data_IF_795954554340
#
_entry.id   IF_795954554340
#
_cell.length_a   1.000
_cell.length_b   1.000
_cell.length_c   1.000
_cell.angle_alpha   90.00
_cell.angle_beta   90.00
_cell.angle_gamma   90.00
#
_symmetry.space_group_name_H-M   'P 1'
#
loop_
_entity.id
_entity.type
_entity.pdbx_description
1 polymer ?
#
# COMPACT_ATOMS: atom_id res chain seq x y z
N UNK A 1 44.44 1.98 -4.08
CA UNK A 1 42.78 1.02 -3.55
C UNK A 1 42.20 1.65 -2.47
N UNK A 2 41.41 2.35 -2.59
CA UNK A 2 40.36 2.90 -1.93
C UNK A 2 39.08 2.62 -1.72
N UNK A 3 38.79 2.09 -0.98
CA UNK A 3 37.24 1.25 -0.47
C UNK A 3 36.30 2.73 0.23
N UNK A 4 35.48 3.08 -0.66
CA UNK A 4 34.69 4.34 0.03
C UNK A 4 33.70 3.21 0.56
N UNK A 5 33.70 3.17 2.07
CA UNK A 5 32.32 3.10 2.97
C UNK A 5 32.25 4.48 3.45
N UNK A 6 30.77 4.49 3.86
CA UNK A 6 30.30 5.81 4.31
C UNK A 6 29.72 6.41 3.13
N UNK A 7 28.11 6.17 3.66
CA UNK A 7 27.16 6.44 4.70
C UNK A 7 26.27 5.67 5.00
N UNK A 8 26.22 5.06 6.42
CA UNK A 8 25.28 4.61 7.06
C UNK A 8 25.20 5.37 8.15
N UNK A 9 24.20 6.37 8.03
CA UNK A 9 23.30 7.18 9.08
C UNK A 9 22.87 6.28 10.15
N UNK A 10 23.34 5.89 11.21
CA UNK A 10 22.99 6.24 12.76
C UNK A 10 21.20 6.23 12.87
N UNK A 11 21.02 4.65 13.30
CA UNK A 11 20.20 4.45 14.72
C UNK A 11 21.78 4.34 15.74
N UNK A 12 22.29 4.55 16.27
CA UNK A 12 23.32 4.58 17.21
C UNK A 12 22.26 4.92 18.09
N UNK A 13 21.88 3.52 19.55
CA UNK A 13 20.84 3.87 20.35
C UNK A 13 19.70 2.88 20.33
N UNK A 14 19.20 2.14 19.91
CA UNK A 14 18.41 1.04 20.09
C UNK A 14 18.12 0.81 21.65
N UNK A 15 17.20 2.02 22.34
CA UNK A 15 16.55 1.24 23.70
C UNK A 15 15.56 0.39 22.86
N UNK A 16 15.25 -0.43 24.26
CA UNK A 16 14.63 -1.56 23.90
C UNK A 16 13.06 -0.87 23.26
N UNK A 17 12.77 -1.51 21.82
CA UNK A 17 11.17 -1.20 21.98
C UNK A 17 10.05 -1.28 22.63
N UNK A 18 10.01 -0.07 22.83
CA UNK A 18 8.94 -0.47 23.97
C UNK A 18 7.72 -1.71 23.41
N UNK A 19 7.26 -2.44 23.99
CA UNK A 19 6.16 -3.51 23.86
C UNK A 19 5.18 -2.56 23.07
N UNK A 20 4.50 -1.25 24.18
CA UNK A 20 3.45 -0.55 23.67
C UNK A 20 3.73 0.14 22.25
N UNK A 21 4.83 0.65 22.28
CA UNK A 21 5.23 1.97 21.08
C UNK A 21 5.18 0.38 19.37
N UNK A 22 5.42 -0.84 19.70
CA UNK A 22 5.10 -1.32 18.61
C UNK A 22 3.85 -1.61 18.26
N UNK A 23 3.08 -2.47 19.11
CA UNK A 23 1.59 -2.53 19.50
C UNK A 23 0.97 -1.11 18.93
N UNK A 24 1.06 0.34 19.34
CA UNK A 24 0.38 1.39 18.85
C UNK A 24 0.76 1.43 16.85
N UNK A 25 1.76 1.30 16.54
CA UNK A 25 2.37 1.35 15.44
C UNK A 25 1.67 0.21 14.14
N UNK A 26 1.12 -0.86 15.05
CA UNK A 26 0.64 -1.92 14.21
C UNK A 26 -0.72 -1.49 14.15
N UNK A 27 -1.16 -1.29 15.20
CA UNK A 27 -2.66 -0.90 15.10
C UNK A 27 -2.92 0.38 14.37
N UNK A 28 -2.36 1.53 14.35
CA UNK A 28 -2.24 2.75 13.48
C UNK A 28 -2.68 2.39 12.34
N UNK A 29 -1.25 1.65 11.54
CA UNK A 29 -1.27 0.96 10.16
C UNK A 29 -2.56 0.00 9.92
N UNK A 30 -3.10 -0.92 10.64
CA UNK A 30 -4.26 -1.24 10.65
C UNK A 30 -5.55 -0.34 10.90
N UNK A 31 -5.67 0.69 11.12
CA UNK A 31 -6.79 1.64 11.48
C UNK A 31 -6.65 2.21 9.65
N UNK A 32 -5.35 2.56 9.25
CA UNK A 32 -5.48 2.94 8.21
C UNK A 32 -5.84 2.21 7.23
N UNK A 33 -5.57 0.87 7.04
CA UNK A 33 -6.41 0.07 6.22
C UNK A 33 -8.00 -0.38 6.35
N UNK A 34 -8.32 -0.32 7.50
CA UNK A 34 -9.44 -0.99 8.04
C UNK A 34 -10.65 0.51 6.94
N UNK A 35 -9.82 1.68 7.08
CA UNK A 35 -10.76 3.08 6.88
C UNK A 35 -10.97 2.38 5.33
N UNK A 36 -9.65 2.44 4.45
CA UNK A 36 -9.51 2.42 3.02
C UNK A 36 -10.42 0.71 2.56
N UNK A 37 -10.35 0.48 3.25
CA UNK A 37 -11.27 -1.11 3.25
C UNK A 37 -12.62 -0.69 3.31
N UNK A 38 -13.55 0.10 4.16
CA UNK A 38 -14.68 0.25 4.35
C UNK A 38 -15.12 1.22 3.38
N UNK A 39 -14.31 2.41 3.03
CA UNK A 39 -14.67 3.43 1.88
C UNK A 39 -14.93 2.58 0.78
N UNK A 40 -13.91 1.30 0.33
CA UNK A 40 -13.93 1.03 -1.14
C UNK A 40 -15.14 0.05 -0.82
N UNK A 41 -15.90 -0.40 0.11
CA UNK A 41 -16.82 -1.14 0.21
C UNK A 41 -18.13 -0.02 0.04
N UNK A 42 -17.85 0.94 0.48
CA UNK A 42 -19.26 1.78 0.52
C UNK A 42 -19.28 2.63 -0.78
N UNK A 43 -18.44 2.29 -1.77
CA UNK A 43 -18.48 2.70 -3.19
C UNK A 43 -18.80 1.49 -4.11
N UNK A 44 -18.39 0.37 -2.95
CA UNK A 44 -19.69 -0.75 -4.12
C UNK A 44 -20.96 -0.38 -3.82
N UNK A 45 -21.18 -0.38 -2.44
CA UNK A 45 -23.03 -0.48 -2.15
C UNK A 45 -23.32 0.75 -2.23
N UNK A 46 -23.02 1.57 -3.08
CA UNK A 46 -23.65 2.94 -3.63
C UNK A 46 -24.07 2.61 -5.06
N UNK A 47 -23.69 1.93 -5.66
CA UNK A 47 -24.18 1.14 -6.87
C UNK A 47 -25.19 -0.47 -6.59
N UNK A 48 -25.17 -0.38 -5.50
CA UNK A 48 -26.38 -2.14 -5.73
C UNK A 48 -27.52 -1.04 -5.05
N UNK A 49 -28.33 -2.19 -5.60
CA UNK A 49 -29.53 -2.62 -5.60
C UNK A 49 -30.33 -2.35 -4.05
N UNK A 50 -31.51 -1.64 -3.58
CA UNK A 50 -31.90 -2.31 -2.14
C UNK A 50 -32.31 -3.42 -2.09
N UNK A 51 -31.31 -4.16 -0.99
CA UNK A 51 -31.36 -5.08 -0.90
C UNK A 51 -32.50 -5.64 0.79
N UNK A 52 -33.12 -6.28 0.29
CA UNK A 52 -34.64 -6.41 1.39
C UNK A 52 -35.37 -5.43 1.89
N UNK A 53 -36.07 -5.56 2.93
CA UNK A 53 -37.32 -4.45 3.40
C UNK A 53 -36.97 -3.83 5.01
N UNK A 54 -35.40 -4.56 5.45
CA UNK A 54 -34.79 -3.85 7.09
C UNK A 54 -33.87 -2.25 6.62
N UNK A 55 -34.02 -1.64 8.08
CA UNK A 55 -33.01 -0.33 7.75
C UNK A 55 -32.51 -0.47 8.76
N UNK A 56 -31.21 0.10 8.46
CA UNK A 56 -30.32 -0.23 9.77
C UNK A 56 -29.53 1.30 9.81
N UNK A 57 -30.16 2.05 10.67
CA UNK A 57 -29.75 3.50 10.77
C UNK A 57 -30.12 4.58 9.37
N UNK A 58 -30.72 4.07 9.11
CA UNK A 58 -31.74 4.86 7.77
C UNK A 58 -30.36 4.13 6.57
N UNK A 59 -30.08 3.17 6.13
CA UNK A 59 -29.53 2.61 5.13
C UNK A 59 -29.99 1.01 5.00
N UNK A 60 -30.78 0.90 3.57
CA UNK A 60 -31.11 -0.60 3.33
C UNK A 60 -30.33 -1.63 3.98
N UNK A 61 -30.43 -2.56 4.91
CA UNK A 61 -30.05 -3.44 5.70
C UNK A 61 -29.41 -3.96 4.79
N UNK A 62 -29.70 -4.43 3.67
CA UNK A 62 -28.76 -5.63 3.03
C UNK A 62 -27.55 -4.73 2.37
N UNK A 63 -27.40 -3.71 1.75
CA UNK A 63 -26.32 -2.60 1.61
C UNK A 63 -25.63 -2.43 3.03
N UNK A 64 -25.75 -2.37 3.67
CA UNK A 64 -24.95 -2.25 5.43
C UNK A 64 -24.32 -3.52 5.85
N UNK A 65 -24.87 -4.44 5.34
CA UNK A 65 -24.36 -5.78 5.76
C UNK A 65 -23.31 -5.94 4.69
N UNK A 66 -23.23 -5.39 3.21
CA UNK A 66 -22.26 -5.99 2.47
C UNK A 66 -21.03 -4.61 2.82
N UNK A 67 -21.67 -3.61 2.92
CA UNK A 67 -20.39 -2.91 3.69
C UNK A 67 -19.77 -2.95 4.83
N UNK A 68 -20.38 -3.40 6.21
CA UNK A 68 -19.92 -4.12 7.18
C UNK A 68 -18.63 -5.29 6.69
N UNK A 69 -19.62 -6.41 6.41
CA UNK A 69 -18.59 -7.25 5.60
C UNK A 69 -17.46 -6.96 4.72
N UNK A 70 -17.56 -6.44 3.88
CA UNK A 70 -16.74 -5.90 2.72
C UNK A 70 -15.29 -4.87 3.71
N UNK A 71 -15.64 -4.42 5.16
CA UNK A 71 -14.52 -3.80 5.68
C UNK A 71 -14.28 -4.64 6.46
N UNK A 72 -15.26 -5.99 7.09
CA UNK A 72 -14.76 -7.39 7.86
C UNK A 72 -13.22 -8.07 6.90
N UNK A 73 -13.61 -8.41 5.62
CA UNK A 73 -13.33 -8.86 5.15
C UNK A 73 -12.00 -7.94 4.51
N UNK A 74 -12.31 -6.98 4.22
CA UNK A 74 -10.86 -6.50 3.94
C UNK A 74 -9.77 -6.56 5.10
N UNK A 75 -10.19 -6.29 6.17
CA UNK A 75 -9.12 -6.67 7.20
C UNK A 75 -8.48 -8.38 7.50
N UNK A 76 -9.30 -8.87 7.06
CA UNK A 76 -8.96 -10.23 6.94
C UNK A 76 -7.85 -10.62 5.91
N UNK A 77 -8.24 -10.08 4.75
CA UNK A 77 -7.38 -10.33 3.92
C UNK A 77 -6.03 -9.95 3.91
N UNK A 78 -6.16 -8.67 4.41
CA UNK A 78 -4.09 -8.01 4.64
C UNK A 78 -4.29 -8.49 5.61
N UNK A 79 -4.29 -8.88 6.90
CA UNK A 79 -3.83 -9.87 7.88
C UNK A 79 -3.06 -10.97 7.18
N UNK A 80 -3.60 -12.28 6.77
CA UNK A 80 -3.31 -13.08 5.57
C UNK A 80 -1.97 -12.49 4.65
N UNK A 81 -2.66 -11.42 3.93
CA UNK A 81 -1.74 -11.15 2.55
C UNK A 81 -0.24 -10.68 3.12
N UNK A 82 -0.15 -10.07 4.47
CA UNK A 82 0.92 -8.68 4.97
C UNK A 82 1.71 -10.62 5.54
N UNK A 83 0.83 -11.65 6.36
CA UNK A 83 2.16 -12.73 6.98
C UNK A 83 2.23 -13.71 5.58
N UNK A 84 2.09 -13.79 4.43
CA UNK A 84 2.87 -14.34 3.35
C UNK A 84 3.85 -13.32 2.30
N UNK A 85 3.17 -11.95 2.65
CA UNK A 85 4.49 -11.00 2.07
C UNK A 85 5.82 -10.70 2.87
N UNK A 86 5.46 -11.18 4.07
CA UNK A 86 6.68 -10.69 4.84
C UNK A 86 7.36 -12.40 4.73
N UNK A 87 6.69 -13.57 4.67
CA UNK A 87 7.74 -14.64 4.33
C UNK A 87 8.28 -14.66 2.54
N UNK A 88 7.40 -14.07 1.60
CA UNK A 88 8.42 -13.64 0.41
C UNK A 88 9.20 -12.70 0.58
N UNK A 89 9.29 -11.93 1.26
CA UNK A 89 10.04 -11.16 1.20
C UNK A 89 11.63 -11.57 2.07
N UNK A 90 11.22 -12.22 3.33
CA UNK A 90 12.48 -13.04 3.51
C UNK A 90 13.09 -14.10 3.28
N UNK A 91 12.41 -14.70 1.97
CA UNK A 91 12.78 -15.61 1.06
C UNK A 91 13.45 -14.72 -0.25
N UNK A 92 12.77 -13.48 -0.60
CA UNK A 92 13.74 -13.23 -1.53
C UNK A 92 14.20 -10.84 -0.75
N UNK A 93 14.68 -10.92 -0.09
CA UNK A 93 15.25 -9.69 0.24
C UNK A 93 15.56 -8.37 -0.54
N UNK A 94 15.82 -8.80 -1.81
CA UNK A 94 16.05 -7.61 -3.06
C UNK A 94 14.41 -7.20 -3.56
N UNK A 95 13.19 -8.24 -3.28
CA UNK A 95 12.10 -7.62 -3.57
C UNK A 95 11.83 -6.59 -2.51
N UNK A 96 11.96 -6.83 -1.37
CA UNK A 96 11.27 -5.82 -0.25
C UNK A 96 11.73 -4.05 -0.80
N UNK A 97 13.28 -3.52 -1.22
CA UNK A 97 13.59 -2.75 -1.72
C UNK A 97 12.51 -2.11 -2.96
N UNK A 98 12.17 -2.71 -3.81
CA UNK A 98 11.64 -2.57 -4.79
C UNK A 98 10.13 -2.69 -4.45
N UNK A 99 9.71 -3.44 -3.79
CA UNK A 99 8.08 -3.07 -2.95
C UNK A 99 7.45 -2.14 -2.28
N UNK A 100 8.76 -1.30 -1.81
CA UNK A 100 8.61 0.68 -0.66
C UNK A 100 8.85 1.31 -2.12
N UNK A 101 9.75 1.12 -2.90
CA UNK A 101 9.62 2.01 -4.20
C UNK A 101 8.43 1.76 -4.13
N UNK A 102 7.62 0.87 -5.15
CA UNK A 102 6.49 0.80 -5.85
C UNK A 102 5.72 1.68 -4.92
N UNK A 103 5.24 1.03 -3.90
CA UNK A 103 4.49 1.99 -2.32
C UNK A 103 4.86 3.28 -2.68
N UNK A 104 6.21 3.84 -2.31
CA UNK A 104 6.15 5.09 -2.21
C UNK A 104 5.51 6.02 -3.49
N UNK A 105 6.18 5.27 -4.74
CA UNK A 105 5.43 6.14 -5.81
C UNK A 105 3.94 6.15 -6.10
N UNK A 106 3.30 4.66 -5.63
CA UNK A 106 1.87 4.99 -5.47
C UNK A 106 1.41 5.83 -4.58
N UNK A 107 2.58 6.43 -3.55
CA UNK A 107 1.90 7.61 -2.08
C UNK A 107 2.33 8.93 -3.03
N UNK A 108 3.17 8.70 -4.33
CA UNK A 108 3.35 9.81 -5.05
C UNK A 108 2.05 10.36 -5.80
N UNK A 109 1.90 9.53 -6.52
CA UNK A 109 0.59 9.90 -7.36
C UNK A 109 -0.74 9.85 -6.35
N UNK A 110 -0.93 9.59 -5.38
CA UNK A 110 -2.19 9.69 -4.75
C UNK A 110 -1.89 11.15 -4.11
N UNK A 111 -0.31 11.59 -3.51
CA UNK A 111 -0.66 13.02 -3.03
C UNK A 111 -0.71 14.04 -4.40
N UNK A 112 -0.54 13.94 -5.29
CA UNK A 112 -0.76 14.19 -6.86
C UNK A 112 -2.09 14.58 -7.31
N UNK A 113 -3.06 13.17 -6.94
CA UNK A 113 -4.54 13.23 -7.22
C UNK A 113 -5.32 14.29 -6.37
N UNK A 114 -4.45 14.28 -4.57
CA UNK A 114 -4.95 14.95 -3.95
C UNK A 114 -4.70 16.69 -3.96
N UNK A 115 -3.36 16.99 -4.38
CA UNK A 115 -3.06 18.33 -4.98
C UNK A 115 -4.41 18.91 -6.01
N UNK A 116 -4.14 18.00 -7.37
CA UNK A 116 -4.97 18.14 -8.19
C UNK A 116 -6.88 18.54 -7.85
N UNK A 117 -7.25 17.55 -6.68
CA UNK A 117 -8.80 17.96 -6.41
C UNK A 117 -9.34 19.35 -6.04
N UNK A 118 -10.34 19.69 -6.60
CA UNK A 118 -10.94 21.07 -6.91
C UNK A 118 -10.87 21.69 -5.97
N UNK A 119 -10.99 21.05 -4.81
CA UNK A 119 -10.68 21.67 -3.32
C UNK A 119 -9.15 22.25 -2.44
N UNK A 120 -8.24 21.71 -3.43
CA UNK A 120 -7.21 22.35 -2.97
C UNK A 120 -6.87 22.62 -4.30
N UNK A 121 -6.69 22.41 -5.22
CA UNK A 121 -6.55 23.47 -6.46
C UNK A 121 -4.99 24.18 -6.82
N UNK A 122 -4.35 22.90 -6.12
CA UNK A 122 -2.90 23.81 -6.37
C UNK A 122 -2.00 23.17 -7.57
N UNK A 123 -2.71 22.17 -8.24
CA UNK A 123 -1.96 22.06 -9.89
C UNK A 123 -3.38 21.37 -10.30
N UNK A 124 -3.33 21.75 -11.77
CA UNK A 124 -4.57 21.86 -12.82
C UNK A 124 -5.17 20.62 -12.46
N UNK A 125 -6.29 20.18 -12.46
CA UNK A 125 -7.12 19.06 -12.01
C UNK A 125 -6.66 18.06 -13.34
N UNK A 126 -7.00 18.52 -14.83
CA UNK A 126 -6.61 17.63 -15.85
C UNK A 126 -5.48 16.97 -15.57
N UNK A 127 -4.21 17.29 -14.68
CA UNK A 127 -2.84 16.82 -14.58
C UNK A 127 -2.59 15.55 -14.29
N UNK A 128 -3.31 14.87 -13.16
CA UNK A 128 -3.22 13.45 -12.77
C UNK A 128 -3.59 12.23 -13.66
N UNK A 129 -4.76 12.91 -14.57
CA UNK A 129 -5.37 12.20 -15.58
C UNK A 129 -5.14 12.59 -17.27
N UNK A 130 -4.40 13.33 -17.39
CA UNK A 130 -3.19 13.39 -18.51
C UNK A 130 -2.24 12.08 -19.26
N UNK A 131 -2.09 12.00 -20.15
CA UNK A 131 -1.99 11.02 -20.46
C UNK A 131 -0.31 10.80 -20.27
N UNK A 132 0.07 12.14 -20.53
CA UNK A 132 1.54 12.06 -20.15
C UNK A 132 1.90 11.48 -18.68
N UNK A 133 1.41 11.77 -17.85
CA UNK A 133 1.54 11.87 -16.32
C UNK A 133 1.10 10.55 -16.08
N UNK A 134 -0.02 9.51 -16.55
CA UNK A 134 -0.32 7.82 -16.56
C UNK A 134 0.72 7.45 -17.40
N UNK A 135 1.53 7.46 -18.69
CA UNK A 135 2.68 6.82 -19.09
C UNK A 135 3.70 7.19 -18.26
N UNK A 136 4.20 7.95 -17.88
CA UNK A 136 5.14 8.63 -16.62
C UNK A 136 5.04 7.34 -15.36
N UNK A 137 4.13 7.54 -15.31
CA UNK A 137 3.65 6.81 -13.91
C UNK A 137 4.03 5.51 -14.37
N UNK A 138 3.15 4.54 -15.19
CA UNK A 138 3.16 3.32 -15.41
C UNK A 138 4.37 2.56 -15.60
N UNK A 139 5.44 3.74 -16.59
CA UNK A 139 6.50 3.11 -17.09
C UNK A 139 7.81 3.36 -16.11
N UNK A 140 7.55 4.19 -15.32
CA UNK A 140 7.96 4.31 -13.95
C UNK A 140 7.82 3.31 -13.13
N UNK A 141 6.58 2.21 -12.50
CA UNK A 141 6.58 1.53 -12.08
C UNK A 141 7.08 0.16 -12.58
N UNK A 142 6.61 -0.20 -13.91
CA UNK A 142 7.19 -1.12 -14.62
C UNK A 142 8.68 -1.30 -14.12
N UNK A 143 9.67 0.11 -14.64
CA UNK A 143 10.99 -0.18 -14.70
C UNK A 143 11.30 -0.57 -12.97
N UNK A 144 10.91 -0.15 -12.29
CA UNK A 144 10.98 -0.62 -10.72
C UNK A 144 10.81 -2.18 -10.43
N UNK A 145 9.58 -2.36 -11.18
CA UNK A 145 8.97 -4.04 -11.08
C UNK A 145 10.25 -4.96 -11.29
N UNK A 146 10.42 -4.44 -12.96
CA UNK A 146 11.14 -5.42 -13.20
C UNK A 146 12.83 -5.32 -13.43
N UNK A 147 13.60 -4.24 -12.78
CA UNK A 147 14.78 -4.22 -12.08
C UNK A 147 14.43 -4.90 -11.05
N UNK A 148 13.78 -4.74 -9.80
CA UNK A 148 13.43 -5.43 -8.94
C UNK A 148 13.27 -6.51 -8.95
N UNK A 149 12.76 -7.47 -9.64
CA UNK A 149 12.84 -8.94 -10.20
C UNK A 149 13.78 -9.57 -11.03
N UNK A 150 14.78 -8.57 -11.85
CA UNK A 150 16.36 -9.40 -12.54
C UNK A 150 17.08 -9.28 -11.26
N UNK A 151 16.80 -8.23 -10.60
CA UNK A 151 17.95 -8.30 -9.48
C UNK A 151 17.82 -9.63 -8.64
N UNK A 152 16.64 -9.87 -8.04
CA UNK A 152 16.52 -10.68 -7.45
C UNK A 152 16.35 -12.21 -7.64
N UNK A 153 16.53 -12.46 -9.41
CA UNK A 153 16.93 -13.70 -9.47
C UNK A 153 17.91 -13.98 -10.14
N UNK A 154 18.83 -12.89 -9.93
CA UNK A 154 20.39 -12.83 -10.26
C UNK A 154 20.93 -13.17 -9.05
N UNK A 155 20.64 -12.57 -8.09
CA UNK A 155 21.13 -12.97 -6.89
C UNK A 155 21.17 -14.44 -6.36
N UNK A 156 19.71 -14.86 -6.50
CA UNK A 156 19.41 -16.05 -6.16
C UNK A 156 20.33 -17.31 -6.82
N UNK A 157 20.40 -17.07 -8.16
CA UNK A 157 21.34 -17.42 -8.88
C UNK A 157 22.95 -17.80 -8.64
N UNK A 158 23.09 -16.78 -7.86
CA UNK A 158 24.71 -16.52 -7.43
C UNK A 158 24.79 -17.15 -5.91
N UNK A 159 23.48 -16.78 -4.97
CA UNK A 159 23.93 -17.88 -3.86
C UNK A 159 23.49 -19.38 -3.59
N UNK A 160 23.07 -20.32 -5.47
CA UNK A 160 23.01 -21.55 -5.47
C UNK A 160 24.51 -21.90 -5.79
N UNK A 161 25.49 -21.22 -6.12
CA UNK A 161 26.42 -21.61 -7.05
C UNK A 161 27.64 -21.90 -5.96
N UNK A 162 27.64 -20.83 -5.17
CA UNK A 162 28.05 -20.96 -3.64
C UNK A 162 28.43 -22.02 -3.05
#
# INVERSE_FOLDING_TARGET
KKGKKEETKETAGAKPTSFWGVVARVELTDIAFALDSMLAAAALVVTLPDLGNFEIGGMNGGQFIVMFLGGVAGLVVIRFAATQVVKLLERYPTLETAAFLIVGWVGVKMAVLTLAHPSVAIIPEDFPDSAVWKLTFWSVMLIIGLGGYIIARKKEKQNKRV
#
